data_IF_575117306798
#
_entry.id   IF_575117306798
#
_cell.length_a   1.000
_cell.length_b   1.000
_cell.length_c   1.000
_cell.angle_alpha   90.00
_cell.angle_beta   90.00
_cell.angle_gamma   90.00
#
_symmetry.space_group_name_H-M   'P 1'
#
loop_
_entity.id
_entity.type
_entity.pdbx_description
1 polymer ?
2 non-polymer ?
3 water ?
#
# COMPACT_ATOMS: atom_id res chain seq x y z
N UNK A 7 45.98 3.39 -35.41
CA UNK A 7 45.49 2.22 -34.69
C UNK A 7 44.05 2.40 -34.24
N UNK A 8 43.75 1.90 -33.05
CA UNK A 8 42.47 2.16 -32.40
C UNK A 8 42.50 3.62 -31.95
N UNK A 9 41.48 4.40 -32.32
CA UNK A 9 41.49 5.82 -31.93
C UNK A 9 41.49 6.01 -30.40
N UNK A 10 42.01 7.14 -29.95
CA UNK A 10 42.23 7.38 -28.52
C UNK A 10 40.95 7.34 -27.66
N UNK A 11 39.85 7.91 -28.17
CA UNK A 11 38.63 7.86 -27.39
C UNK A 11 38.19 6.42 -27.11
N UNK A 12 38.42 5.53 -28.07
CA UNK A 12 38.08 4.12 -27.88
C UNK A 12 39.00 3.45 -26.87
N UNK A 13 40.29 3.81 -26.90
CA UNK A 13 41.23 3.28 -25.93
C UNK A 13 40.79 3.69 -24.52
N UNK A 14 40.43 4.96 -24.38
CA UNK A 14 39.99 5.48 -23.08
C UNK A 14 38.64 4.89 -22.64
N UNK A 15 37.70 4.73 -23.56
CA UNK A 15 36.45 4.06 -23.22
C UNK A 15 36.69 2.66 -22.66
N UNK A 16 37.61 1.92 -23.29
CA UNK A 16 37.96 0.57 -22.83
C UNK A 16 38.50 0.57 -21.40
N UNK A 17 39.30 1.57 -21.07
CA UNK A 17 39.87 1.68 -19.73
C UNK A 17 38.80 2.01 -18.68
N UNK A 18 37.88 2.89 -19.05
CA UNK A 18 36.77 3.19 -18.14
C UNK A 18 35.90 1.95 -17.96
N UNK A 19 35.67 1.23 -19.05
CA UNK A 19 34.91 -0.02 -19.01
C UNK A 19 35.59 -1.01 -18.05
N UNK A 20 36.91 -1.09 -18.10
CA UNK A 20 37.67 -1.95 -17.20
C UNK A 20 37.40 -1.58 -15.75
N UNK A 21 37.47 -0.29 -15.45
CA UNK A 21 37.22 0.21 -14.10
C UNK A 21 35.81 -0.16 -13.64
N UNK A 22 34.85 -0.05 -14.56
CA UNK A 22 33.47 -0.42 -14.25
C UNK A 22 33.38 -1.91 -13.95
N UNK A 23 34.08 -2.72 -14.73
CA UNK A 23 34.05 -4.16 -14.55
C UNK A 23 34.64 -4.62 -13.22
N UNK A 24 35.56 -3.83 -12.67
CA UNK A 24 36.21 -4.17 -11.40
C UNK A 24 35.57 -3.42 -10.24
N UNK A 25 34.42 -2.81 -10.50
CA UNK A 25 33.65 -2.11 -9.47
C UNK A 25 34.38 -0.94 -8.81
N UNK A 26 35.39 -0.40 -9.48
CA UNK A 26 36.02 0.83 -9.02
C UNK A 26 34.98 1.94 -9.08
N UNK A 27 34.16 1.89 -10.12
CA UNK A 27 32.98 2.75 -10.22
C UNK A 27 31.74 1.86 -10.22
N UNK A 28 30.69 2.29 -9.53
CA UNK A 28 29.45 1.51 -9.54
C UNK A 28 28.22 2.30 -9.08
N UNK A 29 27.04 1.74 -9.36
CA UNK A 29 25.77 2.35 -8.99
C UNK A 29 25.74 2.74 -7.52
N UNK A 30 25.34 3.98 -7.25
CA UNK A 30 25.28 4.49 -5.89
C UNK A 30 26.65 4.85 -5.36
N UNK A 33 30.80 8.14 -10.10
CA UNK A 33 32.14 8.03 -10.67
C UNK A 33 32.69 9.42 -10.99
N UNK A 34 34.00 9.50 -11.33
CA UNK A 34 34.60 10.80 -11.67
C UNK A 34 33.82 11.46 -12.78
N UNK A 35 33.62 12.77 -12.72
CA UNK A 35 32.91 13.43 -13.81
C UNK A 35 33.83 13.56 -15.03
N UNK A 36 33.32 14.16 -16.10
CA UNK A 36 34.10 14.22 -17.34
C UNK A 36 35.38 15.06 -17.18
N UNK A 37 35.33 16.10 -16.36
CA UNK A 37 36.51 16.93 -16.13
C UNK A 37 37.60 16.13 -15.40
N UNK A 38 37.21 15.38 -14.38
CA UNK A 38 38.16 14.55 -13.64
C UNK A 38 38.76 13.50 -14.57
N UNK A 39 37.94 12.99 -15.48
CA UNK A 39 38.40 12.03 -16.48
C UNK A 39 39.47 12.62 -17.38
N UNK A 40 39.30 13.89 -17.76
CA UNK A 40 40.33 14.59 -18.54
C UNK A 40 41.67 14.56 -17.82
N UNK A 41 41.64 14.77 -16.51
CA UNK A 41 42.84 14.78 -15.69
C UNK A 41 43.42 13.37 -15.53
N UNK A 42 42.57 12.42 -15.16
CA UNK A 42 42.99 11.03 -14.96
C UNK A 42 43.67 10.46 -16.20
N UNK A 43 43.10 10.75 -17.37
CA UNK A 43 43.60 10.18 -18.61
C UNK A 43 44.42 11.17 -19.43
N UNK A 44 44.72 12.33 -18.85
CA UNK A 44 45.53 13.34 -19.52
C UNK A 44 45.04 13.57 -20.95
N UNK A 45 43.74 13.71 -21.12
CA UNK A 45 43.17 13.84 -22.46
C UNK A 45 42.22 15.02 -22.60
N UNK A 46 41.85 15.35 -23.82
CA UNK A 46 41.04 16.55 -24.06
C UNK A 46 39.58 16.35 -23.66
N UNK A 47 38.88 17.46 -23.55
CA UNK A 47 37.45 17.46 -23.29
C UNK A 47 36.71 16.68 -24.37
N UNK A 48 37.14 16.88 -25.62
CA UNK A 48 36.55 16.24 -26.79
C UNK A 48 36.79 14.73 -26.81
N UNK A 49 38.00 14.33 -26.46
CA UNK A 49 38.33 12.92 -26.34
C UNK A 49 37.48 12.24 -25.27
N UNK A 50 37.39 12.86 -24.10
CA UNK A 50 36.60 12.28 -23.01
C UNK A 50 35.12 12.23 -23.38
N UNK A 51 34.63 13.28 -24.02
CA UNK A 51 33.20 13.33 -24.40
C UNK A 51 32.87 12.19 -25.37
N UNK A 52 33.81 11.90 -26.25
CA UNK A 52 33.64 10.80 -27.21
C UNK A 52 33.71 9.43 -26.54
N UNK A 53 34.61 9.27 -25.58
CA UNK A 53 34.71 8.04 -24.83
C UNK A 53 33.40 7.77 -24.09
N UNK A 54 32.90 8.79 -23.40
CA UNK A 54 31.67 8.68 -22.65
C UNK A 54 30.48 8.39 -23.57
N UNK A 55 30.38 9.11 -24.69
CA UNK A 55 29.32 8.84 -25.68
C UNK A 55 29.28 7.37 -26.03
N UNK A 56 30.46 6.79 -26.21
CA UNK A 56 30.60 5.37 -26.51
C UNK A 56 30.07 4.51 -25.37
N UNK A 57 30.39 4.89 -24.13
CA UNK A 57 29.92 4.14 -22.97
C UNK A 57 28.40 4.28 -22.81
N UNK A 58 27.88 5.47 -23.05
CA UNK A 58 26.45 5.70 -22.99
C UNK A 58 25.71 4.85 -24.03
N UNK A 59 26.24 4.82 -25.25
CA UNK A 59 25.68 4.06 -26.35
C UNK A 59 25.65 2.58 -26.02
N UNK A 60 26.70 2.12 -25.32
CA UNK A 60 26.79 0.72 -24.91
C UNK A 60 25.93 0.43 -23.68
N UNK A 61 25.30 1.46 -23.14
CA UNK A 61 24.44 1.31 -21.97
C UNK A 61 25.19 1.04 -20.68
N UNK A 62 26.43 1.51 -20.59
CA UNK A 62 27.25 1.25 -19.41
C UNK A 62 27.26 2.42 -18.43
N UNK A 63 26.99 3.63 -18.93
CA UNK A 63 26.95 4.81 -18.08
C UNK A 63 25.86 5.74 -18.58
N UNK A 64 25.50 6.70 -17.75
CA UNK A 64 24.50 7.68 -18.14
C UNK A 64 24.94 9.04 -17.61
N UNK A 65 24.67 10.09 -18.36
CA UNK A 65 25.01 11.44 -17.94
C UNK A 65 23.88 12.04 -17.10
N UNK A 66 24.24 12.82 -16.09
CA UNK A 66 23.26 13.70 -15.48
C UNK A 66 23.50 15.09 -16.05
N UNK A 67 22.57 15.55 -16.88
CA UNK A 67 22.65 16.87 -17.49
C UNK A 67 23.61 17.81 -16.76
N UNK A 68 24.85 17.86 -17.23
CA UNK A 68 25.88 18.67 -16.61
C UNK A 68 26.43 18.05 -15.34
N UNK A 69 25.54 17.80 -14.38
CA UNK A 69 25.91 17.24 -13.08
C UNK A 69 27.13 16.31 -13.10
N UNK A 70 26.98 15.12 -13.66
CA UNK A 70 28.06 14.15 -13.69
C UNK A 70 27.80 12.88 -14.48
N UNK A 71 28.29 11.76 -13.94
CA UNK A 71 28.24 10.48 -14.62
C UNK A 71 27.86 9.40 -13.63
N UNK A 72 26.88 8.58 -14.00
CA UNK A 72 26.48 7.44 -13.20
C UNK A 72 26.73 6.14 -13.95
N UNK A 73 27.19 5.13 -13.24
CA UNK A 73 27.35 3.81 -13.81
C UNK A 73 26.00 3.11 -13.80
N UNK A 74 25.66 2.44 -14.90
CA UNK A 74 24.41 1.70 -14.97
C UNK A 74 24.52 0.44 -14.13
N UNK A 75 23.48 0.15 -13.32
CA UNK A 75 23.51 -1.09 -12.53
C UNK A 75 23.60 -2.32 -13.42
N UNK A 76 24.19 -3.39 -12.89
CA UNK A 76 24.35 -4.63 -13.64
C UNK A 76 23.62 -5.78 -12.98
N UNK A 77 22.81 -6.49 -13.75
CA UNK A 77 22.11 -7.66 -13.23
C UNK A 77 23.00 -8.89 -13.32
N UNK A 78 24.10 -8.88 -12.59
CA UNK A 78 24.98 -10.05 -12.53
C UNK A 78 24.30 -11.11 -11.69
N UNK A 79 24.88 -12.30 -11.66
CA UNK A 79 24.32 -13.39 -10.88
C UNK A 79 24.31 -13.00 -9.42
N UNK A 80 25.36 -12.30 -9.00
CA UNK A 80 25.47 -11.90 -7.60
C UNK A 80 24.41 -10.88 -7.21
N UNK A 81 24.21 -9.87 -8.04
CA UNK A 81 23.24 -8.84 -7.75
C UNK A 81 21.82 -9.40 -7.72
N UNK A 82 21.52 -10.32 -8.63
CA UNK A 82 20.21 -10.95 -8.66
C UNK A 82 19.97 -11.70 -7.37
N UNK A 83 20.97 -12.47 -6.95
CA UNK A 83 20.92 -13.18 -5.67
C UNK A 83 20.67 -12.20 -4.52
N UNK A 84 21.34 -11.06 -4.55
CA UNK A 84 21.18 -10.03 -3.52
C UNK A 84 19.78 -9.40 -3.52
N UNK A 85 19.23 -9.19 -4.71
CA UNK A 85 17.97 -8.46 -4.83
C UNK A 85 16.73 -9.31 -4.59
N UNK A 86 16.82 -10.60 -4.91
CA UNK A 86 15.65 -11.45 -4.92
C UNK A 86 15.86 -12.71 -4.09
N UNK A 87 17.12 -12.99 -3.74
CA UNK A 87 17.43 -14.18 -2.96
C UNK A 87 17.51 -15.44 -3.82
N UNK A 88 17.50 -15.27 -5.13
CA UNK A 88 17.45 -16.40 -6.06
C UNK A 88 18.77 -16.65 -6.80
N UNK A 89 19.18 -17.91 -6.83
CA UNK A 89 20.46 -18.30 -7.45
C UNK A 89 20.31 -18.76 -8.90
N UNK A 90 21.44 -18.92 -9.57
CA UNK A 90 21.48 -19.43 -10.94
C UNK A 90 20.74 -18.51 -11.92
N UNK A 96 8.48 -21.77 -9.52
CA UNK A 96 8.81 -20.36 -9.33
C UNK A 96 8.18 -19.80 -8.05
N UNK A 97 7.16 -18.96 -8.22
CA UNK A 97 6.53 -18.27 -7.11
C UNK A 97 7.52 -17.33 -6.43
N UNK A 98 8.54 -16.94 -7.17
CA UNK A 98 9.52 -15.96 -6.72
C UNK A 98 9.51 -14.78 -7.70
N UNK A 99 10.38 -13.82 -7.45
CA UNK A 99 10.44 -12.63 -8.29
C UNK A 99 11.61 -12.68 -9.26
N UNK A 100 11.33 -12.39 -10.52
CA UNK A 100 12.31 -12.49 -11.60
C UNK A 100 12.53 -11.13 -12.24
N UNK A 101 13.71 -10.54 -12.02
CA UNK A 101 14.01 -9.21 -12.55
C UNK A 101 14.26 -9.24 -14.06
N UNK A 102 13.56 -8.38 -14.78
CA UNK A 102 13.68 -8.31 -16.22
C UNK A 102 14.56 -7.15 -16.64
N UNK A 103 14.50 -6.06 -15.88
CA UNK A 103 15.13 -4.80 -16.25
C UNK A 103 15.46 -4.01 -15.01
N UNK A 104 16.64 -3.40 -15.01
CA UNK A 104 17.04 -2.47 -13.96
C UNK A 104 18.01 -1.47 -14.57
N UNK A 105 17.56 -0.22 -14.73
CA UNK A 105 18.45 0.79 -15.31
C UNK A 105 18.07 2.20 -14.90
N UNK A 106 18.97 3.13 -15.22
CA UNK A 106 18.75 4.55 -14.97
C UNK A 106 18.39 5.24 -16.29
N UNK A 107 17.47 6.18 -16.22
CA UNK A 107 16.99 6.89 -17.40
C UNK A 107 16.51 8.26 -16.95
N UNK A 108 16.32 9.17 -17.89
CA UNK A 108 15.72 10.46 -17.58
C UNK A 108 14.27 10.26 -17.18
N UNK A 109 13.76 11.16 -16.34
CA UNK A 109 12.40 11.07 -15.87
C UNK A 109 11.42 11.24 -17.03
N UNK A 110 11.71 12.19 -17.90
CA UNK A 110 10.79 12.54 -18.97
C UNK A 110 9.61 13.35 -18.44
N UNK A 111 8.79 13.88 -19.34
CA UNK A 111 7.67 14.74 -18.97
C UNK A 111 6.67 14.10 -18.00
N UNK A 112 6.27 12.87 -18.30
CA UNK A 112 5.22 12.21 -17.53
C UNK A 112 5.59 12.00 -16.07
N UNK A 113 6.78 11.47 -15.82
CA UNK A 113 7.23 11.22 -14.45
C UNK A 113 7.68 12.51 -13.74
N UNK A 114 8.31 13.41 -14.48
CA UNK A 114 8.74 14.68 -13.93
C UNK A 114 7.55 15.43 -13.33
N UNK A 115 6.41 15.34 -14.01
CA UNK A 115 5.20 16.00 -13.56
C UNK A 115 4.63 15.36 -12.29
N UNK A 116 4.68 14.02 -12.24
CA UNK A 116 4.22 13.29 -11.05
C UNK A 116 5.10 13.54 -9.83
N UNK A 117 6.41 13.48 -10.01
CA UNK A 117 7.34 13.69 -8.90
C UNK A 117 7.55 15.16 -8.62
N UNK A 118 7.10 16.00 -9.53
CA UNK A 118 7.40 17.42 -9.46
C UNK A 118 8.89 17.65 -9.54
N UNK A 119 9.55 17.00 -10.50
CA UNK A 119 10.99 17.13 -10.69
C UNK A 119 11.30 17.58 -12.12
N UNK A 120 12.58 17.72 -12.44
CA UNK A 120 13.00 18.13 -13.78
C UNK A 120 13.06 16.94 -14.73
N UNK A 121 12.51 17.13 -15.93
CA UNK A 121 12.38 16.07 -16.93
C UNK A 121 13.70 15.37 -17.26
N UNK A 122 14.81 16.07 -17.08
CA UNK A 122 16.13 15.55 -17.41
C UNK A 122 16.84 14.90 -16.23
N UNK A 123 16.24 14.99 -15.05
CA UNK A 123 16.79 14.35 -13.87
C UNK A 123 16.52 12.84 -13.92
N UNK A 124 17.32 12.07 -13.20
CA UNK A 124 17.35 10.64 -13.38
C UNK A 124 16.46 9.87 -12.40
N UNK A 125 15.96 8.73 -12.86
CA UNK A 125 15.20 7.80 -12.02
C UNK A 125 15.67 6.38 -12.31
N UNK A 126 15.57 5.52 -11.31
CA UNK A 126 15.76 4.10 -11.52
C UNK A 126 14.47 3.51 -12.05
N UNK A 127 14.60 2.58 -12.98
CA UNK A 127 13.45 1.87 -13.51
C UNK A 127 13.70 0.39 -13.29
N UNK A 128 12.80 -0.24 -12.55
CA UNK A 128 12.92 -1.66 -12.26
C UNK A 128 11.69 -2.37 -12.79
N UNK A 129 11.92 -3.48 -13.49
CA UNK A 129 10.82 -4.29 -13.96
C UNK A 129 11.01 -5.71 -13.46
N UNK A 130 9.96 -6.27 -12.84
CA UNK A 130 10.00 -7.68 -12.44
C UNK A 130 8.69 -8.42 -12.65
N UNK A 131 8.79 -9.74 -12.70
CA UNK A 131 7.67 -10.61 -13.04
C UNK A 131 7.57 -11.67 -11.95
N UNK A 132 6.36 -12.14 -11.72
CA UNK A 132 6.10 -13.06 -10.62
C UNK A 132 5.01 -14.03 -11.05
N UNK A 133 5.25 -15.33 -10.89
CA UNK A 133 4.21 -16.31 -11.16
C UNK A 133 3.17 -16.31 -10.04
N UNK A 134 1.89 -16.34 -10.41
CA UNK A 134 0.82 -16.29 -9.41
C UNK A 134 -0.28 -17.31 -9.72
N UNK A 135 -1.43 -17.11 -9.08
CA UNK A 135 -2.57 -17.99 -9.26
C UNK A 135 -3.13 -17.92 -10.68
N UNK A 136 -3.52 -16.72 -11.10
CA UNK A 136 -4.09 -16.52 -12.42
C UNK A 136 -3.03 -16.05 -13.42
N UNK A 137 -1.87 -16.68 -13.37
CA UNK A 137 -0.80 -16.39 -14.31
C UNK A 137 0.23 -15.39 -13.81
N UNK A 138 1.14 -15.02 -14.69
CA UNK A 138 2.24 -14.12 -14.34
C UNK A 138 1.76 -12.68 -14.16
N UNK A 139 2.30 -12.03 -13.15
CA UNK A 139 2.06 -10.61 -12.96
C UNK A 139 3.32 -9.83 -13.31
N UNK A 140 3.15 -8.55 -13.58
CA UNK A 140 4.27 -7.70 -13.98
C UNK A 140 4.27 -6.45 -13.13
N UNK A 141 5.43 -6.12 -12.58
CA UNK A 141 5.57 -4.90 -11.79
C UNK A 141 6.60 -3.98 -12.40
N UNK A 142 6.30 -2.69 -12.37
CA UNK A 142 7.28 -1.68 -12.74
C UNK A 142 7.37 -0.64 -11.62
N UNK A 143 8.60 -0.39 -11.18
CA UNK A 143 8.90 0.57 -10.12
C UNK A 143 9.75 1.71 -10.66
N UNK A 144 9.44 2.92 -10.23
CA UNK A 144 10.22 4.10 -10.58
C UNK A 144 10.66 4.80 -9.29
N UNK A 145 11.96 4.94 -9.11
CA UNK A 145 12.55 5.58 -7.93
C UNK A 145 13.55 6.65 -8.37
N UNK A 146 13.26 7.93 -8.08
CA UNK A 146 14.20 9.00 -8.45
C UNK A 146 15.55 8.83 -7.75
N UNK A 147 16.61 8.99 -8.52
CA UNK A 147 17.98 8.88 -8.03
C UNK A 147 18.23 9.77 -6.83
N UNK A 148 17.81 11.03 -6.94
CA UNK A 148 17.99 12.01 -5.88
C UNK A 148 17.30 11.68 -4.57
N UNK A 149 16.39 10.71 -4.61
CA UNK A 149 15.65 10.32 -3.42
C UNK A 149 16.20 9.00 -2.84
N UNK A 150 16.93 8.26 -3.68
CA UNK A 150 17.60 7.03 -3.24
C UNK A 150 19.10 7.06 -3.59
N UNK A 151 19.77 8.18 -3.25
CA UNK A 151 21.15 8.47 -3.67
C UNK A 151 22.19 7.45 -3.21
N UNK A 152 21.99 6.84 -2.05
CA UNK A 152 23.05 6.02 -1.44
C UNK A 152 22.93 4.52 -1.71
N UNK A 153 21.86 4.11 -2.39
CA UNK A 153 21.66 2.70 -2.67
C UNK A 153 22.59 2.19 -3.77
N UNK A 154 23.30 1.10 -3.49
CA UNK A 154 24.00 0.37 -4.55
C UNK A 154 23.06 -0.68 -5.11
N UNK A 155 23.47 -1.35 -6.19
CA UNK A 155 22.64 -2.34 -6.86
C UNK A 155 22.06 -3.38 -5.90
N UNK A 156 22.91 -3.92 -5.03
CA UNK A 156 22.51 -4.97 -4.10
C UNK A 156 21.52 -4.50 -3.03
N UNK A 157 21.34 -3.19 -2.92
CA UNK A 157 20.41 -2.64 -1.94
C UNK A 157 18.98 -2.62 -2.44
N UNK A 158 18.82 -2.78 -3.75
CA UNK A 158 17.48 -2.74 -4.33
C UNK A 158 16.78 -4.09 -4.18
N UNK A 159 16.65 -4.53 -2.94
CA UNK A 159 15.95 -5.78 -2.66
C UNK A 159 14.48 -5.59 -2.95
N UNK A 160 13.89 -6.52 -3.70
CA UNK A 160 12.48 -6.39 -4.08
C UNK A 160 11.58 -7.43 -3.43
N UNK A 161 12.04 -8.06 -2.36
CA UNK A 161 11.23 -9.01 -1.60
C UNK A 161 10.03 -8.27 -0.99
N UNK A 162 10.29 -7.09 -0.44
CA UNK A 162 9.26 -6.28 0.20
C UNK A 162 9.32 -4.85 -0.33
N UNK A 163 8.32 -4.48 -1.15
CA UNK A 163 8.34 -3.20 -1.83
C UNK A 163 8.25 -2.02 -0.86
N UNK A 164 7.50 -2.18 0.21
CA UNK A 164 7.34 -1.12 1.19
C UNK A 164 8.68 -0.88 1.85
N UNK A 165 9.36 -1.96 2.21
CA UNK A 165 10.70 -1.82 2.77
C UNK A 165 11.61 -1.08 1.80
N UNK A 166 11.58 -1.46 0.53
CA UNK A 166 12.44 -0.84 -0.48
C UNK A 166 12.12 0.66 -0.62
N UNK A 167 10.84 0.98 -0.71
CA UNK A 167 10.41 2.38 -0.88
C UNK A 167 10.80 3.22 0.34
N UNK A 168 10.84 2.56 1.48
CA UNK A 168 11.16 3.23 2.74
C UNK A 168 12.66 3.39 2.95
N UNK A 169 13.46 2.84 2.04
CA UNK A 169 14.89 2.69 2.29
C UNK A 169 15.76 3.85 1.77
N UNK A 170 15.16 4.87 1.16
CA UNK A 170 15.92 5.98 0.65
C UNK A 170 16.01 7.16 1.62
N UNK A 171 16.13 8.36 1.06
CA UNK A 171 16.27 9.58 1.83
C UNK A 171 15.10 9.86 2.79
N UNK A 172 13.88 9.63 2.31
CA UNK A 172 12.69 9.97 3.07
C UNK A 172 11.92 8.75 3.54
N UNK A 173 11.12 8.94 4.58
CA UNK A 173 10.32 7.85 5.14
C UNK A 173 8.97 7.79 4.43
N UNK A 174 8.48 6.58 4.19
CA UNK A 174 7.15 6.41 3.62
C UNK A 174 6.11 6.93 4.62
N UNK A 175 5.15 7.70 4.14
CA UNK A 175 4.12 8.27 5.01
C UNK A 175 2.70 7.94 4.54
N UNK A 176 2.50 7.96 3.22
CA UNK A 176 1.17 7.81 2.63
C UNK A 176 1.22 7.04 1.31
N UNK A 177 0.14 6.33 1.00
CA UNK A 177 0.02 5.58 -0.23
C UNK A 177 -1.28 5.99 -0.96
N UNK A 178 -1.15 6.40 -2.22
CA UNK A 178 -2.32 6.69 -3.03
C UNK A 178 -2.37 5.74 -4.23
N UNK A 179 -3.52 5.08 -4.41
CA UNK A 179 -3.64 4.08 -5.45
C UNK A 179 -4.75 4.37 -6.45
N UNK A 180 -4.56 3.91 -7.68
CA UNK A 180 -5.55 4.05 -8.74
C UNK A 180 -5.78 2.66 -9.33
N UNK A 181 -7.04 2.35 -9.65
CA UNK A 181 -7.43 1.02 -10.12
C UNK A 181 -8.06 1.12 -11.50
N UNK A 182 -7.47 0.45 -12.49
CA UNK A 182 -7.98 0.50 -13.87
C UNK A 182 -8.07 -0.86 -14.52
N UNK A 183 -8.92 -0.94 -15.54
CA UNK A 183 -8.91 -2.04 -16.50
C UNK A 183 -8.34 -1.49 -17.80
N UNK A 184 -7.33 -2.16 -18.36
CA UNK A 184 -6.76 -1.74 -19.63
C UNK A 184 -6.65 -2.91 -20.59
N UNK A 185 -6.35 -2.59 -21.84
CA UNK A 185 -6.06 -3.59 -22.85
C UNK A 185 -4.59 -3.98 -22.72
N UNK A 186 -4.30 -5.27 -22.88
CA UNK A 186 -2.92 -5.73 -22.84
C UNK A 186 -2.09 -5.10 -23.95
N UNK A 187 -0.97 -4.50 -23.56
CA UNK A 187 -0.01 -3.94 -24.51
C UNK A 187 1.17 -4.88 -24.68
N UNK A 188 2.20 -4.41 -25.36
CA UNK A 188 3.37 -5.25 -25.64
C UNK A 188 4.02 -5.80 -24.39
N UNK A 189 4.17 -4.96 -23.37
CA UNK A 189 4.73 -5.35 -22.09
C UNK A 189 4.01 -6.57 -21.52
N UNK A 190 2.68 -6.47 -21.47
CA UNK A 190 1.84 -7.54 -20.94
C UNK A 190 1.88 -8.77 -21.84
N UNK A 191 1.85 -8.55 -23.15
CA UNK A 191 1.96 -9.65 -24.10
C UNK A 191 3.20 -10.48 -23.79
N UNK A 192 4.36 -9.84 -23.84
CA UNK A 192 5.63 -10.54 -23.71
C UNK A 192 5.85 -11.11 -22.31
N UNK A 193 5.54 -10.32 -21.29
CA UNK A 193 5.92 -10.69 -19.92
C UNK A 193 4.90 -11.52 -19.17
N UNK A 194 3.63 -11.43 -19.55
CA UNK A 194 2.57 -12.10 -18.83
C UNK A 194 1.90 -13.14 -19.72
N UNK A 195 2.38 -13.23 -20.96
CA UNK A 195 1.90 -14.22 -21.91
C UNK A 195 0.40 -14.07 -22.13
N UNK A 196 0.01 -12.86 -22.53
CA UNK A 196 -1.37 -12.56 -22.87
C UNK A 196 -1.44 -12.26 -24.37
N UNK A 197 -2.67 -12.22 -24.90
CA UNK A 197 -2.88 -11.83 -26.29
C UNK A 197 -3.22 -10.35 -26.36
N UNK A 198 -2.96 -9.72 -27.51
CA UNK A 198 -3.31 -8.32 -27.68
C UNK A 198 -4.75 -8.09 -27.29
N UNK A 199 -4.98 -7.01 -26.55
CA UNK A 199 -6.33 -6.59 -26.17
C UNK A 199 -7.01 -7.50 -25.14
N UNK A 200 -6.26 -8.43 -24.57
CA UNK A 200 -6.73 -9.13 -23.39
C UNK A 200 -6.90 -8.07 -22.29
N UNK A 201 -7.94 -8.20 -21.46
CA UNK A 201 -8.18 -7.25 -20.37
C UNK A 201 -7.21 -7.44 -19.21
N UNK A 202 -6.70 -6.33 -18.69
CA UNK A 202 -5.71 -6.39 -17.63
C UNK A 202 -6.05 -5.39 -16.51
N UNK A 203 -5.92 -5.83 -15.25
CA UNK A 203 -6.01 -4.91 -14.11
C UNK A 203 -4.69 -4.15 -14.00
N UNK A 204 -4.78 -2.83 -13.90
CA UNK A 204 -3.60 -2.02 -13.65
C UNK A 204 -3.78 -1.27 -12.31
N UNK A 205 -2.96 -1.64 -11.34
CA UNK A 205 -2.98 -1.03 -10.02
C UNK A 205 -1.81 -0.06 -9.92
N UNK A 206 -2.09 1.24 -9.94
CA UNK A 206 -1.03 2.24 -9.86
C UNK A 206 -0.90 2.71 -8.42
N UNK A 207 0.33 2.78 -7.94
CA UNK A 207 0.60 3.23 -6.58
C UNK A 207 1.58 4.40 -6.61
N UNK A 208 1.24 5.47 -5.90
CA UNK A 208 2.19 6.55 -5.68
C UNK A 208 2.50 6.60 -4.18
N UNK A 209 3.76 6.45 -3.82
CA UNK A 209 4.17 6.47 -2.43
C UNK A 209 4.64 7.87 -2.07
N UNK A 210 4.13 8.41 -0.96
CA UNK A 210 4.47 9.76 -0.54
C UNK A 210 5.24 9.77 0.78
N UNK A 211 6.21 10.66 0.87
CA UNK A 211 6.73 11.10 2.15
C UNK A 211 5.79 12.20 2.68
N UNK A 212 5.95 12.58 3.94
CA UNK A 212 5.15 13.67 4.53
C UNK A 212 5.18 14.92 3.66
N UNK A 213 4.13 15.73 3.79
CA UNK A 213 4.04 17.02 3.09
C UNK A 213 3.91 16.91 1.59
N UNK A 214 3.18 15.88 1.15
CA UNK A 214 2.77 15.77 -0.24
C UNK A 214 3.94 15.59 -1.20
N UNK A 215 4.96 14.85 -0.76
CA UNK A 215 6.14 14.61 -1.59
C UNK A 215 6.21 13.17 -2.08
N UNK A 216 5.94 12.95 -3.38
CA UNK A 216 6.00 11.62 -3.97
C UNK A 216 7.45 11.15 -3.98
N UNK A 217 7.70 9.92 -3.54
CA UNK A 217 9.05 9.39 -3.49
C UNK A 217 9.20 8.16 -4.38
N UNK A 218 8.08 7.54 -4.76
CA UNK A 218 8.14 6.34 -5.58
C UNK A 218 6.83 6.07 -6.30
N UNK A 219 6.93 5.40 -7.45
CA UNK A 219 5.76 4.98 -8.20
C UNK A 219 5.87 3.51 -8.54
N UNK A 220 4.75 2.80 -8.41
CA UNK A 220 4.69 1.39 -8.81
C UNK A 220 3.47 1.13 -9.69
N UNK A 221 3.66 0.34 -10.74
CA UNK A 221 2.55 -0.11 -11.57
C UNK A 221 2.56 -1.62 -11.49
N UNK A 222 1.42 -2.19 -11.13
CA UNK A 222 1.29 -3.63 -11.02
C UNK A 222 0.18 -4.09 -11.96
N UNK A 223 0.45 -5.14 -12.72
CA UNK A 223 -0.49 -5.62 -13.73
C UNK A 223 -0.88 -7.06 -13.48
N UNK A 224 -2.17 -7.37 -13.61
CA UNK A 224 -2.65 -8.73 -13.46
C UNK A 224 -3.69 -9.03 -14.54
N UNK A 225 -3.69 -10.26 -15.02
CA UNK A 225 -4.69 -10.76 -15.94
C UNK A 225 -6.09 -10.55 -15.31
N UNK A 226 -7.00 -9.91 -16.03
CA UNK A 226 -8.34 -9.65 -15.51
C UNK A 226 -9.38 -10.68 -15.99
N UNK A 227 -8.95 -11.66 -16.76
CA UNK A 227 -9.89 -12.66 -17.24
C UNK A 227 -10.57 -13.36 -16.08
N UNK A 228 -11.86 -13.65 -16.23
CA UNK A 228 -12.61 -14.34 -15.20
C UNK A 228 -13.65 -15.25 -15.86
N UNK A 229 -14.08 -16.26 -15.13
CA UNK A 229 -15.18 -17.09 -15.59
C UNK A 229 -16.52 -16.47 -15.20
N UNK A 230 -16.47 -15.33 -14.51
CA UNK A 230 -17.68 -14.69 -13.97
C UNK A 230 -18.15 -13.50 -14.79
N UNK A 231 -17.30 -12.99 -15.66
CA UNK A 231 -17.68 -11.85 -16.49
C UNK A 231 -16.81 -11.83 -17.74
N UNK A 232 -17.19 -10.99 -18.70
CA UNK A 232 -16.30 -10.67 -19.81
C UNK A 232 -16.22 -9.15 -19.94
N UNK A 233 -15.05 -8.64 -20.30
CA UNK A 233 -14.88 -7.22 -20.53
C UNK A 233 -14.86 -6.94 -22.04
N UNK A 234 -15.86 -6.20 -22.51
CA UNK A 234 -15.93 -5.81 -23.91
C UNK A 234 -15.39 -4.39 -24.09
N UNK A 235 -14.20 -4.27 -24.67
CA UNK A 235 -13.62 -2.96 -24.94
C UNK A 235 -14.23 -2.33 -26.19
N UNK A 236 -14.40 -1.02 -26.16
CA UNK A 236 -14.95 -0.28 -27.28
C UNK A 236 -13.91 -0.03 -28.38
N UNK B 8 -40.15 -1.36 38.69
CA UNK B 8 -39.14 -1.61 37.67
C UNK B 8 -38.03 -2.52 38.21
N UNK B 9 -37.75 -3.61 37.51
CA UNK B 9 -36.75 -4.60 37.94
C UNK B 9 -35.39 -3.95 38.24
N UNK B 10 -34.65 -4.55 39.17
CA UNK B 10 -33.35 -4.02 39.57
C UNK B 10 -32.34 -3.95 38.42
N UNK B 11 -32.26 -5.02 37.62
CA UNK B 11 -31.28 -5.05 36.55
C UNK B 11 -31.49 -3.87 35.59
N UNK B 12 -32.74 -3.48 35.37
CA UNK B 12 -33.01 -2.34 34.50
C UNK B 12 -32.55 -1.04 35.16
N UNK B 13 -32.69 -0.97 36.48
CA UNK B 13 -32.22 0.19 37.22
C UNK B 13 -30.70 0.32 37.10
N UNK B 14 -30.00 -0.78 37.35
CA UNK B 14 -28.54 -0.78 37.24
C UNK B 14 -28.06 -0.49 35.82
N UNK B 15 -28.73 -1.07 34.82
CA UNK B 15 -28.38 -0.76 33.43
C UNK B 15 -28.48 0.73 33.15
N UNK B 16 -29.53 1.38 33.65
CA UNK B 16 -29.65 2.83 33.49
C UNK B 16 -28.52 3.57 34.18
N UNK B 17 -28.11 3.08 35.36
CA UNK B 17 -27.00 3.69 36.09
C UNK B 17 -25.70 3.60 35.30
N UNK B 18 -25.49 2.45 34.65
CA UNK B 18 -24.28 2.24 33.86
C UNK B 18 -24.30 3.06 32.57
N UNK B 19 -25.48 3.21 31.98
CA UNK B 19 -25.65 4.04 30.81
C UNK B 19 -25.15 5.46 31.07
N UNK B 20 -25.46 5.98 32.25
CA UNK B 20 -25.02 7.32 32.64
C UNK B 20 -23.49 7.40 32.71
N UNK B 21 -22.88 6.40 33.34
CA UNK B 21 -21.42 6.33 33.43
C UNK B 21 -20.79 6.38 32.04
N UNK B 22 -21.45 5.73 31.08
CA UNK B 22 -20.97 5.70 29.70
C UNK B 22 -21.20 7.04 29.02
N UNK B 23 -22.33 7.68 29.32
CA UNK B 23 -22.65 8.98 28.76
C UNK B 23 -21.64 10.05 29.13
N UNK B 24 -21.03 9.91 30.30
CA UNK B 24 -20.09 10.91 30.81
C UNK B 24 -18.64 10.47 30.64
N UNK B 25 -18.42 9.57 29.68
CA UNK B 25 -17.08 9.07 29.36
C UNK B 25 -16.32 8.58 30.58
N UNK B 26 -17.05 8.22 31.64
CA UNK B 26 -16.43 7.64 32.82
C UNK B 26 -15.84 6.29 32.45
N UNK B 27 -16.58 5.53 31.65
CA UNK B 27 -16.06 4.29 31.09
C UNK B 27 -15.63 4.55 29.65
N UNK B 28 -14.39 4.19 29.35
CA UNK B 28 -13.75 4.58 28.09
C UNK B 28 -13.56 3.41 27.11
N UNK B 29 -14.02 3.59 25.88
CA UNK B 29 -13.66 2.68 24.81
C UNK B 29 -12.18 2.88 24.51
N UNK B 30 -11.38 1.84 24.75
CA UNK B 30 -9.94 1.92 24.57
C UNK B 30 -9.22 2.34 25.84
N UNK B 33 -13.88 -0.85 30.70
CA UNK B 33 -14.66 -0.48 31.87
C UNK B 33 -14.59 -1.58 32.93
N UNK B 34 -15.12 -1.30 34.14
CA UNK B 34 -15.12 -2.30 35.22
C UNK B 34 -15.73 -3.60 34.73
N UNK B 35 -15.16 -4.74 35.09
CA UNK B 35 -15.72 -6.01 34.69
C UNK B 35 -16.99 -6.29 35.49
N UNK B 36 -17.61 -7.44 35.25
CA UNK B 36 -18.89 -7.74 35.89
C UNK B 36 -18.75 -8.03 37.38
N UNK B 37 -17.62 -8.60 37.78
CA UNK B 37 -17.35 -8.80 39.20
C UNK B 37 -17.22 -7.44 39.90
N UNK B 38 -16.53 -6.51 39.27
CA UNK B 38 -16.40 -5.16 39.84
C UNK B 38 -17.75 -4.46 39.93
N UNK B 39 -18.60 -4.64 38.91
CA UNK B 39 -19.94 -4.07 38.91
C UNK B 39 -20.82 -4.62 40.04
N UNK B 40 -20.65 -5.90 40.39
CA UNK B 40 -21.34 -6.45 41.56
C UNK B 40 -20.99 -5.67 42.81
N UNK B 41 -19.72 -5.35 42.96
CA UNK B 41 -19.28 -4.60 44.13
C UNK B 41 -19.68 -3.15 44.05
N UNK B 42 -19.50 -2.53 42.89
CA UNK B 42 -19.90 -1.15 42.71
C UNK B 42 -21.38 -0.92 43.03
N UNK B 43 -22.23 -1.81 42.53
CA UNK B 43 -23.68 -1.66 42.69
C UNK B 43 -24.27 -2.56 43.77
N UNK B 44 -23.40 -3.18 44.56
CA UNK B 44 -23.82 -4.04 45.66
C UNK B 44 -24.94 -4.97 45.22
N UNK B 45 -24.79 -5.56 44.04
CA UNK B 45 -25.84 -6.42 43.50
C UNK B 45 -25.32 -7.80 43.18
N UNK B 46 -26.23 -8.70 42.83
CA UNK B 46 -25.85 -10.08 42.52
C UNK B 46 -25.22 -10.27 41.13
N UNK B 47 -24.50 -11.36 40.97
CA UNK B 47 -23.97 -11.77 39.68
C UNK B 47 -25.07 -11.82 38.62
N UNK B 48 -26.19 -12.44 38.97
CA UNK B 48 -27.32 -12.55 38.08
C UNK B 48 -27.87 -11.19 37.68
N UNK B 49 -28.02 -10.31 38.66
CA UNK B 49 -28.49 -8.95 38.40
C UNK B 49 -27.56 -8.23 37.42
N UNK B 50 -26.25 -8.33 37.66
CA UNK B 50 -25.27 -7.70 36.79
C UNK B 50 -25.32 -8.30 35.39
N UNK B 51 -25.35 -9.63 35.30
CA UNK B 51 -25.41 -10.29 33.99
C UNK B 51 -26.60 -9.79 33.18
N UNK B 52 -27.76 -9.68 33.82
CA UNK B 52 -28.97 -9.23 33.14
C UNK B 52 -28.90 -7.74 32.81
N UNK B 53 -28.26 -6.95 33.67
CA UNK B 53 -28.08 -5.54 33.37
C UNK B 53 -27.17 -5.40 32.15
N UNK B 54 -26.08 -6.16 32.13
CA UNK B 54 -25.15 -6.13 31.00
C UNK B 54 -25.77 -6.69 29.71
N UNK B 55 -26.55 -7.77 29.81
CA UNK B 55 -27.27 -8.30 28.63
C UNK B 55 -28.09 -7.19 27.97
N UNK B 56 -28.72 -6.36 28.79
CA UNK B 56 -29.56 -5.29 28.28
C UNK B 56 -28.72 -4.24 27.55
N UNK B 57 -27.53 -3.95 28.09
CA UNK B 57 -26.65 -2.95 27.51
C UNK B 57 -26.07 -3.46 26.20
N UNK B 58 -25.76 -4.75 26.15
CA UNK B 58 -25.30 -5.36 24.91
C UNK B 58 -26.37 -5.26 23.83
N UNK B 59 -27.60 -5.64 24.17
CA UNK B 59 -28.73 -5.59 23.24
C UNK B 59 -28.96 -4.18 22.70
N UNK B 60 -28.66 -3.18 23.52
CA UNK B 60 -28.79 -1.79 23.09
C UNK B 60 -27.56 -1.31 22.32
N UNK B 61 -26.57 -2.19 22.16
CA UNK B 61 -25.34 -1.84 21.48
C UNK B 61 -24.47 -0.84 22.23
N UNK B 62 -24.57 -0.85 23.56
CA UNK B 62 -23.82 0.09 24.38
C UNK B 62 -22.50 -0.47 24.86
N UNK B 63 -22.46 -1.78 25.07
CA UNK B 63 -21.23 -2.46 25.45
C UNK B 63 -21.15 -3.82 24.79
N UNK B 64 -19.98 -4.44 24.88
CA UNK B 64 -19.78 -5.74 24.28
C UNK B 64 -18.92 -6.56 25.23
N UNK B 65 -19.20 -7.85 25.34
CA UNK B 65 -18.41 -8.69 26.20
C UNK B 65 -17.19 -9.23 25.46
N UNK B 66 -16.06 -9.32 26.16
CA UNK B 66 -14.93 -10.10 25.66
C UNK B 66 -14.98 -11.46 26.36
N UNK B 67 -15.62 -12.42 25.70
CA UNK B 67 -15.84 -13.74 26.28
C UNK B 67 -14.72 -14.21 27.20
N UNK B 68 -15.03 -14.33 28.49
CA UNK B 68 -14.07 -14.82 29.46
C UNK B 68 -12.93 -13.86 29.73
N UNK B 69 -13.21 -12.56 29.63
CA UNK B 69 -12.19 -11.54 29.88
C UNK B 69 -12.75 -10.31 30.59
N UNK B 70 -13.79 -9.70 30.03
CA UNK B 70 -14.38 -8.50 30.60
C UNK B 70 -15.33 -7.75 29.68
N UNK B 71 -15.42 -6.43 29.86
CA UNK B 71 -16.40 -5.61 29.17
C UNK B 71 -15.77 -4.41 28.46
N UNK B 72 -16.25 -4.13 27.25
CA UNK B 72 -15.82 -2.94 26.51
C UNK B 72 -17.00 -2.05 26.20
N UNK B 73 -16.78 -0.74 26.26
CA UNK B 73 -17.78 0.23 25.85
C UNK B 73 -17.71 0.43 24.33
N UNK B 74 -18.87 0.52 23.68
CA UNK B 74 -18.90 0.70 22.24
C UNK B 74 -18.54 2.14 21.89
N UNK B 75 -17.73 2.32 20.83
CA UNK B 75 -17.39 3.67 20.38
C UNK B 75 -18.64 4.44 19.99
N UNK B 76 -18.64 5.75 20.19
CA UNK B 76 -19.80 6.54 19.81
C UNK B 76 -19.40 7.66 18.85
N UNK B 77 -20.12 7.79 17.75
CA UNK B 77 -19.81 8.82 16.77
C UNK B 77 -20.45 10.16 17.10
N UNK B 78 -20.01 10.75 18.21
CA UNK B 78 -20.42 12.09 18.58
C UNK B 78 -19.84 13.10 17.60
N UNK B 79 -20.37 14.32 17.62
CA UNK B 79 -19.85 15.36 16.74
C UNK B 79 -18.37 15.60 17.03
N UNK B 80 -17.99 15.47 18.30
CA UNK B 80 -16.61 15.70 18.70
C UNK B 80 -15.65 14.62 18.14
N UNK B 81 -16.04 13.36 18.27
CA UNK B 81 -15.24 12.25 17.79
C UNK B 81 -15.14 12.25 16.26
N UNK B 82 -16.24 12.60 15.60
CA UNK B 82 -16.24 12.74 14.15
C UNK B 82 -15.24 13.81 13.74
N UNK B 83 -15.20 14.90 14.48
CA UNK B 83 -14.23 15.97 14.23
C UNK B 83 -12.79 15.48 14.40
N UNK B 84 -12.54 14.71 15.47
CA UNK B 84 -11.22 14.16 15.74
C UNK B 84 -10.75 13.19 14.65
N UNK B 85 -11.68 12.35 14.19
CA UNK B 85 -11.35 11.27 13.28
C UNK B 85 -11.21 11.71 11.83
N UNK B 86 -11.90 12.78 11.44
CA UNK B 86 -11.98 13.15 10.02
C UNK B 86 -11.70 14.63 9.76
N UNK B 87 -11.73 15.44 10.80
CA UNK B 87 -11.50 16.87 10.66
C UNK B 87 -12.73 17.69 10.27
N UNK B 88 -13.87 17.04 10.10
CA UNK B 88 -15.05 17.71 9.55
C UNK B 88 -16.03 18.25 10.59
N UNK B 89 -16.59 19.43 10.29
CA UNK B 89 -17.52 20.13 11.16
C UNK B 89 -16.92 20.50 12.53
N UNK B 97 -16.73 15.91 -0.59
CA UNK B 97 -15.40 16.47 -0.45
C UNK B 97 -14.50 15.59 0.42
N UNK B 98 -15.00 15.25 1.61
CA UNK B 98 -14.19 14.58 2.62
C UNK B 98 -14.67 13.16 2.96
N UNK B 99 -14.16 12.61 4.06
CA UNK B 99 -14.49 11.26 4.48
C UNK B 99 -15.62 11.24 5.50
N UNK B 100 -16.68 10.50 5.17
CA UNK B 100 -17.87 10.42 6.01
C UNK B 100 -18.00 9.05 6.65
N UNK B 101 -17.99 9.01 7.98
CA UNK B 101 -18.03 7.73 8.71
C UNK B 101 -19.44 7.20 8.86
N UNK B 102 -19.66 5.97 8.38
CA UNK B 102 -20.98 5.39 8.39
C UNK B 102 -21.18 4.45 9.57
N UNK B 103 -20.08 3.90 10.06
CA UNK B 103 -20.16 2.91 11.11
C UNK B 103 -18.83 2.77 11.82
N UNK B 104 -18.88 2.63 13.14
CA UNK B 104 -17.69 2.36 13.93
C UNK B 104 -18.16 1.59 15.17
N UNK B 105 -17.82 0.32 15.24
CA UNK B 105 -18.25 -0.51 16.37
C UNK B 105 -17.34 -1.71 16.56
N UNK B 106 -17.42 -2.30 17.76
CA UNK B 106 -16.67 -3.50 18.11
C UNK B 106 -17.55 -4.73 17.93
N UNK B 107 -16.98 -5.78 17.38
CA UNK B 107 -17.71 -7.02 17.10
C UNK B 107 -16.75 -8.21 17.18
N UNK B 108 -17.30 -9.38 17.44
CA UNK B 108 -16.52 -10.60 17.37
C UNK B 108 -15.98 -10.78 15.95
N UNK B 109 -14.81 -11.38 15.85
CA UNK B 109 -14.16 -11.55 14.55
C UNK B 109 -14.99 -12.47 13.65
N UNK B 110 -15.60 -13.49 14.24
CA UNK B 110 -16.27 -14.51 13.45
C UNK B 110 -15.22 -15.40 12.79
N UNK B 111 -15.68 -16.39 12.02
CA UNK B 111 -14.77 -17.37 11.45
C UNK B 111 -13.92 -16.80 10.31
N UNK B 112 -14.55 -16.04 9.43
CA UNK B 112 -13.86 -15.51 8.26
C UNK B 112 -12.64 -14.67 8.64
N UNK B 113 -12.83 -13.70 9.53
CA UNK B 113 -11.71 -12.85 9.96
C UNK B 113 -10.75 -13.58 10.89
N UNK B 114 -11.24 -14.57 11.62
CA UNK B 114 -10.39 -15.33 12.52
C UNK B 114 -9.32 -16.08 11.73
N UNK B 115 -9.71 -16.65 10.60
CA UNK B 115 -8.78 -17.39 9.75
C UNK B 115 -7.73 -16.46 9.14
N UNK B 116 -8.15 -15.27 8.72
CA UNK B 116 -7.22 -14.29 8.16
C UNK B 116 -6.21 -13.78 9.19
N UNK B 117 -6.71 -13.40 10.37
CA UNK B 117 -5.84 -12.85 11.41
C UNK B 117 -5.10 -13.92 12.22
N UNK B 118 -5.59 -15.15 12.14
CA UNK B 118 -5.08 -16.21 13.00
C UNK B 118 -5.40 -15.93 14.46
N UNK B 119 -6.65 -15.58 14.73
CA UNK B 119 -7.12 -15.32 16.09
C UNK B 119 -8.36 -16.18 16.39
N UNK B 120 -8.93 -16.01 17.59
CA UNK B 120 -10.15 -16.75 17.94
C UNK B 120 -11.41 -16.03 17.45
N UNK B 121 -12.30 -16.78 16.81
CA UNK B 121 -13.48 -16.16 16.21
C UNK B 121 -14.36 -15.38 17.19
N UNK B 122 -14.22 -15.64 18.49
CA UNK B 122 -14.95 -14.85 19.48
C UNK B 122 -14.15 -13.67 20.05
N UNK B 123 -12.94 -13.47 19.54
CA UNK B 123 -12.16 -12.30 19.94
C UNK B 123 -12.62 -11.06 19.17
N UNK B 124 -12.35 -9.89 19.71
CA UNK B 124 -12.96 -8.66 19.21
C UNK B 124 -12.10 -7.89 18.20
N UNK B 125 -12.78 -7.34 17.20
CA UNK B 125 -12.16 -6.44 16.23
C UNK B 125 -13.00 -5.17 16.13
N UNK B 126 -12.34 -4.06 15.79
CA UNK B 126 -13.04 -2.85 15.41
C UNK B 126 -13.44 -2.94 13.94
N UNK B 127 -14.65 -2.51 13.64
CA UNK B 127 -15.10 -2.44 12.26
C UNK B 127 -15.48 -1.01 11.96
N UNK B 128 -14.87 -0.46 10.92
CA UNK B 128 -15.07 0.93 10.55
C UNK B 128 -15.50 0.97 9.10
N UNK B 129 -16.53 1.75 8.80
CA UNK B 129 -16.98 1.89 7.43
C UNK B 129 -17.11 3.36 7.09
N UNK B 130 -16.50 3.80 6.01
CA UNK B 130 -16.60 5.19 5.63
C UNK B 130 -16.71 5.38 4.12
N UNK B 131 -17.32 6.48 3.72
CA UNK B 131 -17.53 6.80 2.31
C UNK B 131 -16.79 8.08 1.98
N UNK B 132 -16.48 8.28 0.70
CA UNK B 132 -15.71 9.45 0.29
C UNK B 132 -16.15 9.91 -1.09
N UNK B 133 -16.43 11.20 -1.24
CA UNK B 133 -16.75 11.76 -2.54
C UNK B 133 -15.46 11.89 -3.35
N UNK B 134 -15.41 11.24 -4.51
CA UNK B 134 -14.19 11.20 -5.30
C UNK B 134 -14.39 11.60 -6.76
N UNK B 135 -13.39 11.32 -7.59
CA UNK B 135 -13.41 11.68 -9.00
C UNK B 135 -14.71 11.28 -9.69
N UNK B 136 -14.92 9.98 -9.85
CA UNK B 136 -16.14 9.50 -10.48
C UNK B 136 -17.02 8.73 -9.49
N UNK B 137 -17.72 9.47 -8.64
CA UNK B 137 -18.66 8.89 -7.71
C UNK B 137 -18.10 8.60 -6.33
N UNK B 138 -18.99 8.27 -5.40
CA UNK B 138 -18.57 7.93 -4.05
C UNK B 138 -17.82 6.60 -4.04
N UNK B 139 -16.84 6.50 -3.15
CA UNK B 139 -16.17 5.24 -2.88
C UNK B 139 -16.51 4.78 -1.46
N UNK B 140 -16.36 3.48 -1.21
CA UNK B 140 -16.68 2.93 0.08
C UNK B 140 -15.48 2.14 0.63
N UNK B 141 -15.13 2.38 1.89
CA UNK B 141 -14.03 1.68 2.53
C UNK B 141 -14.50 1.00 3.82
N UNK B 142 -14.02 -0.21 4.05
CA UNK B 142 -14.24 -0.91 5.30
C UNK B 142 -12.89 -1.30 5.89
N UNK B 143 -12.69 -1.02 7.18
CA UNK B 143 -11.44 -1.36 7.88
C UNK B 143 -11.76 -2.28 9.03
N UNK B 144 -10.96 -3.33 9.19
CA UNK B 144 -11.08 -4.23 10.34
C UNK B 144 -9.76 -4.20 11.09
N UNK B 145 -9.81 -3.83 12.36
CA UNK B 145 -8.63 -3.73 13.24
C UNK B 145 -8.85 -4.53 14.53
N UNK B 146 -8.08 -5.62 14.72
CA UNK B 146 -8.28 -6.42 15.93
C UNK B 146 -8.01 -5.61 17.19
N UNK B 147 -8.91 -5.72 18.17
CA UNK B 147 -8.81 -4.95 19.40
C UNK B 147 -7.49 -5.24 20.15
N UNK B 148 -7.07 -6.50 20.15
CA UNK B 148 -5.83 -6.89 20.81
C UNK B 148 -4.57 -6.30 20.18
N UNK B 149 -4.69 -5.86 18.93
CA UNK B 149 -3.57 -5.30 18.18
C UNK B 149 -3.55 -3.79 18.24
N UNK B 150 -4.68 -3.19 18.59
CA UNK B 150 -4.78 -1.74 18.74
C UNK B 150 -5.33 -1.37 20.13
N UNK B 151 -4.69 -1.91 21.19
CA UNK B 151 -5.16 -1.88 22.58
C UNK B 151 -5.40 -0.49 23.15
N UNK B 152 -4.53 0.46 22.83
CA UNK B 152 -4.52 1.72 23.55
C UNK B 152 -5.28 2.86 22.87
N UNK B 153 -5.77 2.63 21.66
CA UNK B 153 -6.51 3.65 20.94
C UNK B 153 -7.89 3.93 21.54
N UNK B 154 -8.19 5.20 21.77
CA UNK B 154 -9.56 5.61 22.08
C UNK B 154 -10.22 6.02 20.78
N UNK B 155 -11.52 6.28 20.80
CA UNK B 155 -12.24 6.58 19.57
C UNK B 155 -11.60 7.72 18.76
N UNK B 156 -11.15 8.76 19.45
CA UNK B 156 -10.55 9.92 18.81
C UNK B 156 -9.20 9.61 18.13
N UNK B 157 -8.62 8.46 18.48
CA UNK B 157 -7.32 8.06 17.92
C UNK B 157 -7.49 7.41 16.56
N UNK B 158 -8.70 6.97 16.25
CA UNK B 158 -8.96 6.31 14.98
C UNK B 158 -9.14 7.31 13.85
N UNK B 159 -8.15 8.17 13.68
CA UNK B 159 -8.15 9.13 12.58
C UNK B 159 -8.05 8.38 11.26
N UNK B 160 -8.92 8.74 10.32
CA UNK B 160 -8.95 8.06 9.04
C UNK B 160 -8.44 8.91 7.88
N UNK B 161 -7.74 10.01 8.19
CA UNK B 161 -7.15 10.86 7.16
C UNK B 161 -6.09 10.08 6.37
N UNK B 162 -5.27 9.33 7.10
CA UNK B 162 -4.18 8.58 6.50
C UNK B 162 -4.22 7.14 7.02
N UNK B 163 -4.65 6.24 6.17
CA UNK B 163 -4.86 4.85 6.57
C UNK B 163 -3.55 4.15 6.98
N UNK B 164 -2.47 4.49 6.30
CA UNK B 164 -1.16 3.94 6.61
C UNK B 164 -0.77 4.32 8.02
N UNK B 165 -0.94 5.61 8.33
CA UNK B 165 -0.66 6.08 9.69
C UNK B 165 -1.51 5.37 10.74
N UNK B 166 -2.79 5.21 10.45
CA UNK B 166 -3.70 4.53 11.36
C UNK B 166 -3.25 3.08 11.60
N UNK B 167 -3.03 2.34 10.51
CA UNK B 167 -2.64 0.95 10.61
C UNK B 167 -1.33 0.83 11.40
N UNK B 168 -0.48 1.84 11.26
CA UNK B 168 0.80 1.87 11.97
C UNK B 168 0.72 2.34 13.42
N UNK B 169 -0.47 2.72 13.89
CA UNK B 169 -0.55 3.38 15.20
C UNK B 169 -0.79 2.43 16.38
N UNK B 170 -0.86 1.14 16.11
CA UNK B 170 -1.16 0.19 17.17
C UNK B 170 0.06 -0.40 17.84
N UNK B 171 -0.07 -1.62 18.34
CA UNK B 171 0.98 -2.30 19.08
C UNK B 171 2.20 -2.68 18.20
N UNK B 172 1.97 -2.97 16.93
CA UNK B 172 3.04 -3.41 16.02
C UNK B 172 3.25 -2.43 14.87
N UNK B 173 4.46 -2.39 14.32
CA UNK B 173 4.70 -1.56 13.14
C UNK B 173 4.24 -2.24 11.86
N UNK B 174 3.72 -1.44 10.92
CA UNK B 174 3.39 -1.94 9.60
C UNK B 174 4.70 -2.31 8.88
N UNK B 175 4.73 -3.49 8.28
CA UNK B 175 5.93 -3.98 7.60
C UNK B 175 5.68 -4.21 6.12
N UNK B 176 4.50 -4.76 5.79
CA UNK B 176 4.21 -5.15 4.42
C UNK B 176 2.73 -5.09 4.08
N UNK B 177 2.47 -4.94 2.78
CA UNK B 177 1.11 -4.83 2.28
C UNK B 177 0.88 -5.86 1.20
N UNK B 178 -0.19 -6.64 1.35
CA UNK B 178 -0.58 -7.63 0.37
C UNK B 178 -1.97 -7.27 -0.16
N UNK B 179 -2.11 -7.15 -1.49
CA UNK B 179 -3.37 -6.68 -2.07
C UNK B 179 -3.96 -7.61 -3.13
N UNK B 180 -5.29 -7.66 -3.20
CA UNK B 180 -5.98 -8.41 -4.25
C UNK B 180 -6.95 -7.48 -4.96
N UNK B 181 -7.12 -7.67 -6.27
CA UNK B 181 -8.00 -6.80 -7.04
C UNK B 181 -9.05 -7.64 -7.75
N UNK B 182 -10.31 -7.24 -7.63
CA UNK B 182 -11.38 -7.96 -8.31
C UNK B 182 -12.39 -7.02 -8.93
N UNK B 183 -13.09 -7.52 -9.95
CA UNK B 183 -14.31 -6.92 -10.45
C UNK B 183 -15.49 -7.71 -9.90
N UNK B 184 -16.44 -7.03 -9.25
CA UNK B 184 -17.63 -7.68 -8.71
C UNK B 184 -18.90 -6.93 -9.09
N UNK B 185 -20.04 -7.59 -8.91
CA UNK B 185 -21.34 -6.93 -9.09
C UNK B 185 -21.67 -6.12 -7.86
N UNK B 186 -22.19 -4.91 -8.06
CA UNK B 186 -22.56 -4.06 -6.93
C UNK B 186 -23.51 -4.79 -5.98
N UNK B 187 -23.15 -4.84 -4.70
CA UNK B 187 -23.99 -5.45 -3.69
C UNK B 187 -24.83 -4.41 -2.98
N UNK B 188 -25.56 -4.84 -1.95
CA UNK B 188 -26.41 -3.92 -1.18
C UNK B 188 -25.61 -2.80 -0.51
N UNK B 189 -24.44 -3.14 0.01
CA UNK B 189 -23.52 -2.16 0.57
C UNK B 189 -23.22 -1.04 -0.43
N UNK B 190 -22.90 -1.42 -1.65
CA UNK B 190 -22.49 -0.48 -2.68
C UNK B 190 -23.66 0.37 -3.19
N UNK B 191 -24.77 -0.29 -3.54
CA UNK B 191 -25.91 0.44 -4.06
C UNK B 191 -26.32 1.51 -3.06
N UNK B 192 -26.42 1.13 -1.80
CA UNK B 192 -26.83 2.05 -0.74
C UNK B 192 -25.84 3.21 -0.53
N UNK B 193 -24.58 2.86 -0.27
CA UNK B 193 -23.57 3.85 0.07
C UNK B 193 -22.93 4.57 -1.11
N UNK B 194 -22.93 3.93 -2.28
CA UNK B 194 -22.22 4.47 -3.43
C UNK B 194 -23.15 4.97 -4.52
N UNK B 195 -24.45 4.73 -4.32
CA UNK B 195 -25.47 5.16 -5.26
C UNK B 195 -25.27 4.48 -6.60
N UNK B 196 -25.21 3.15 -6.56
CA UNK B 196 -25.11 2.33 -7.74
C UNK B 196 -26.37 1.49 -7.87
N UNK B 197 -26.55 0.86 -9.02
CA UNK B 197 -27.69 -0.01 -9.25
C UNK B 197 -27.30 -1.47 -9.10
N UNK B 198 -28.29 -2.31 -8.80
CA UNK B 198 -28.05 -3.74 -8.72
C UNK B 198 -27.18 -4.19 -9.90
N UNK B 199 -26.07 -4.84 -9.58
CA UNK B 199 -25.24 -5.49 -10.61
C UNK B 199 -24.26 -4.59 -11.37
N UNK B 200 -24.26 -3.29 -11.09
CA UNK B 200 -23.26 -2.41 -11.69
C UNK B 200 -21.87 -2.92 -11.33
N UNK B 201 -20.89 -2.74 -12.24
CA UNK B 201 -19.53 -3.26 -12.04
C UNK B 201 -18.79 -2.40 -11.05
N UNK B 202 -18.04 -3.06 -10.15
CA UNK B 202 -17.33 -2.37 -9.10
C UNK B 202 -15.97 -2.98 -8.90
N UNK B 203 -14.93 -2.15 -8.82
CA UNK B 203 -13.61 -2.62 -8.42
C UNK B 203 -13.62 -2.86 -6.92
N UNK B 204 -13.14 -4.02 -6.51
CA UNK B 204 -12.90 -4.29 -5.10
C UNK B 204 -11.42 -4.50 -4.88
N UNK B 205 -10.81 -3.57 -4.15
CA UNK B 205 -9.40 -3.64 -3.78
C UNK B 205 -9.29 -4.10 -2.32
N UNK B 206 -8.82 -5.33 -2.12
CA UNK B 206 -8.67 -5.87 -0.77
C UNK B 206 -7.22 -5.74 -0.31
N UNK B 207 -7.01 -5.22 0.89
CA UNK B 207 -5.65 -5.02 1.39
C UNK B 207 -5.47 -5.76 2.70
N UNK B 208 -4.39 -6.53 2.82
CA UNK B 208 -4.06 -7.09 4.12
C UNK B 208 -2.73 -6.48 4.56
N UNK B 209 -2.76 -5.78 5.69
CA UNK B 209 -1.53 -5.17 6.22
C UNK B 209 -0.88 -6.16 7.20
N UNK B 210 0.44 -6.32 7.08
CA UNK B 210 1.21 -7.24 7.92
C UNK B 210 2.28 -6.53 8.72
N UNK B 211 2.48 -6.98 9.95
CA UNK B 211 3.68 -6.68 10.71
C UNK B 211 4.71 -7.74 10.33
N UNK B 212 5.94 -7.60 10.82
CA UNK B 212 6.99 -8.57 10.49
C UNK B 212 6.60 -9.98 10.89
N UNK B 213 7.22 -10.97 10.25
CA UNK B 213 7.02 -12.37 10.60
C UNK B 213 5.60 -12.86 10.30
N UNK B 214 5.02 -12.36 9.22
CA UNK B 214 3.79 -12.91 8.67
C UNK B 214 2.61 -12.76 9.64
N UNK B 215 2.55 -11.62 10.34
CA UNK B 215 1.45 -11.37 11.25
C UNK B 215 0.51 -10.28 10.71
N UNK B 216 -0.69 -10.68 10.25
CA UNK B 216 -1.66 -9.68 9.78
C UNK B 216 -2.08 -8.77 10.94
N UNK B 217 -2.13 -7.46 10.70
CA UNK B 217 -2.53 -6.52 11.75
C UNK B 217 -3.77 -5.70 11.38
N UNK B 218 -4.09 -5.61 10.10
CA UNK B 218 -5.31 -4.93 9.66
C UNK B 218 -5.80 -5.41 8.29
N UNK B 219 -7.11 -5.34 8.09
CA UNK B 219 -7.69 -5.62 6.77
C UNK B 219 -8.45 -4.40 6.28
N UNK B 220 -8.38 -4.14 4.98
CA UNK B 220 -9.17 -3.07 4.38
C UNK B 220 -9.82 -3.48 3.06
N UNK B 221 -11.08 -3.10 2.87
CA UNK B 221 -11.75 -3.31 1.60
C UNK B 221 -12.13 -1.95 1.02
N UNK B 222 -11.73 -1.71 -0.23
CA UNK B 222 -11.99 -0.46 -0.89
C UNK B 222 -12.76 -0.72 -2.19
N UNK B 223 -13.88 -0.03 -2.37
CA UNK B 223 -14.75 -0.22 -3.53
C UNK B 223 -14.88 1.06 -4.36
N UNK B 224 -14.73 0.92 -5.67
CA UNK B 224 -14.96 2.03 -6.59
C UNK B 224 -15.83 1.59 -7.75
N UNK B 225 -16.62 2.52 -8.26
CA UNK B 225 -17.38 2.32 -9.47
C UNK B 225 -16.42 1.91 -10.59
N UNK B 226 -16.72 0.82 -11.30
CA UNK B 226 -15.86 0.38 -12.39
C UNK B 226 -16.34 0.84 -13.76
N UNK B 227 -17.43 1.60 -13.78
CA UNK B 227 -17.99 2.06 -15.05
C UNK B 227 -16.98 2.90 -15.83
N UNK B 228 -17.03 2.78 -17.15
CA UNK B 228 -16.08 3.47 -18.00
C UNK B 228 -16.61 3.63 -19.42
N UNK B 229 -16.19 4.68 -20.10
CA UNK B 229 -16.55 4.87 -21.50
C UNK B 229 -15.69 4.00 -22.40
N UNK B 230 -14.67 3.37 -21.83
CA UNK B 230 -13.72 2.58 -22.61
C UNK B 230 -14.17 1.14 -22.81
N UNK B 231 -15.09 0.68 -21.98
CA UNK B 231 -15.49 -0.73 -22.04
C UNK B 231 -16.83 -1.00 -21.38
N UNK B 232 -17.36 -2.19 -21.62
CA UNK B 232 -18.54 -2.67 -20.95
C UNK B 232 -18.20 -3.99 -20.26
N UNK B 233 -18.55 -4.09 -18.99
CA UNK B 233 -18.39 -5.35 -18.27
C UNK B 233 -19.70 -6.13 -18.31
N UNK B 234 -19.64 -7.36 -18.80
CA UNK B 234 -20.82 -8.20 -18.84
C UNK B 234 -20.66 -9.41 -17.93
N UNK B 235 -21.44 -9.43 -16.86
CA UNK B 235 -21.45 -10.57 -15.95
C UNK B 235 -22.41 -11.64 -16.47
N UNK B 236 -21.96 -12.89 -16.47
CA UNK B 236 -22.76 -14.00 -17.01
C UNK B 236 -24.26 -13.81 -16.85
X LIG C 1 7.83 5.33 -19.89
X LIG C 1 7.60 4.39 -18.86
X LIG C 1 7.26 6.67 -19.48
X LIG C 1 8.15 7.68 -19.87
X LIG C 1 5.91 6.91 -20.15
X LIG C 1 4.97 5.98 -19.64
X LIG D 1 19.16 0.58 -21.60
X LIG D 1 19.98 0.72 -20.46
X LIG D 1 17.82 -0.05 -21.22
X LIG D 1 16.78 0.55 -21.96
X LIG D 1 17.85 -1.56 -21.52
X LIG D 1 16.60 -2.13 -21.24
X LIG E 1 39.73 18.59 -31.00
X LIG E 1 39.13 19.29 -29.92
X LIG E 1 41.14 19.10 -31.21
X LIG E 1 41.77 19.33 -29.97
X LIG E 1 41.96 18.09 -31.98
X LIG E 1 43.32 18.45 -31.88
X LIG F 1 -23.11 -1.81 16.51
X LIG F 1 -23.54 -2.53 17.63
X LIG F 1 -24.07 -2.02 15.34
X LIG F 1 -23.91 -0.96 14.41
X LIG F 1 -23.76 -3.34 14.66
X LIG F 1 -24.75 -3.60 13.68
X LIG G 1 -17.33 -11.53 8.26
X LIG G 1 -18.22 -11.01 9.21
X LIG G 1 -17.68 -10.91 6.92
X LIG G 1 -18.83 -10.11 7.08
X LIG G 1 -17.93 -12.01 5.91
X LIG G 1 -17.53 -11.58 4.63
X LIG H 1 -33.59 -11.28 39.83
X LIG H 1 -33.17 -11.72 38.56
X LIG H 1 -32.75 -11.95 40.91
X LIG H 1 -32.03 -13.01 40.33
X LIG H 1 -31.82 -10.93 41.57
X LIG H 1 -30.69 -11.58 42.13
X LIG I 1 -1.97 -10.53 20.22
X LIG I 1 -0.78 -9.97 20.71
X LIG I 1 -3.13 -10.10 21.10
X LIG I 1 -2.61 -9.45 22.25
X LIG I 1 -3.92 -11.32 21.54
X LIG I 1 -5.13 -10.89 22.16
#
# INVERSE_FOLDING_TARGET
SNAXAAKKPLFEVIASKIKDSINRDEYKTGXLMPNETALQEIYSSSRTTIRRAVDLLVEEGLVVRKNGVGLYVQPKLTAQNILEMTGVMKNDTNENLKKDIKDFYIRKAGKFYAEIFGMKENELVYSIKFVQKSEHGATLDRLILPLGLYPDLQAKDFQIINIIELVNSGKYKLFELEQELQLILAGNEQIKNMHLNENDPVFKLSSVFYAENDMPIAIQYHYEDAESTKYVVDFN
SNAXAAKKPLFEVIASKIKDSINRDEYKTGXLMPNETALQEIYSSSRTTIRRAVDLLVEEGLVVRKNGVGLYVQPKLTAQNILEMTGVMKNDTNENLKKDIKDFYIRKAGKFYAEIFGMKENELVYSIKFVQKSEHGATLDRLILPLGLYPDLQAKDFQIINIIELVNSGKYKLFELEQELQLILAGNEQIKNMHLNENDPVFKLSSVFYAENDMPIAIQYHYEDAESTKYVVDFN
GOL C1 O1 C2 O2 C3 O3
GOL C1 O1 C2 O2 C3 O3
GOL C1 O1 C2 O2 C3 O3
GOL C1 O1 C2 O2 C3 O3
GOL C1 O1 C2 O2 C3 O3
GOL C1 O1 C2 O2 C3 O3
GOL C1 O1 C2 O2 C3 O3
#
